data_IF_428591593835
#
_entry.id   IF_428591593835
#
_cell.length_a   1.000
_cell.length_b   1.000
_cell.length_c   1.000
_cell.angle_alpha   90.00
_cell.angle_beta   90.00
_cell.angle_gamma   90.00
#
_symmetry.space_group_name_H-M   'P 1'
#
loop_
_entity.id
_entity.type
_entity.pdbx_description
1 polymer ?
#
# COMPACT_ATOMS: atom_id res chain seq x y z
N UNK A 1 -61.57 -3.03 19.78
CA UNK A 1 -60.09 -2.95 20.13
C UNK A 1 -59.45 -3.27 18.52
N UNK A 2 -58.72 -2.03 17.57
CA UNK A 2 -58.30 -2.36 16.08
C UNK A 2 -56.68 -2.30 16.25
N UNK A 3 -56.36 -3.59 16.39
CA UNK A 3 -54.42 -3.83 17.07
C UNK A 3 -53.83 -3.35 14.88
N UNK A 4 -53.23 -2.27 14.80
CA UNK A 4 -52.61 -2.73 13.55
C UNK A 4 -51.20 -2.96 13.81
N UNK A 5 -50.92 -3.59 13.36
CA UNK A 5 -49.42 -4.45 13.65
C UNK A 5 -48.72 -3.75 12.32
N UNK A 6 -47.68 -2.73 12.11
CA UNK A 6 -46.87 -1.95 11.15
C UNK A 6 -45.96 -2.87 11.44
N UNK A 7 -46.00 -4.04 10.48
CA UNK A 7 -44.57 -4.63 10.34
C UNK A 7 -43.65 -3.83 9.26
N UNK A 8 -42.55 -3.18 9.75
CA UNK A 8 -41.64 -2.38 8.84
C UNK A 8 -40.36 -3.46 8.26
N UNK A 9 -40.61 -3.56 7.44
CA UNK A 9 -40.04 -4.74 6.22
C UNK A 9 -38.84 -3.79 6.18
N UNK A 10 -37.74 -3.65 6.95
CA UNK A 10 -36.17 -2.90 6.33
C UNK A 10 -35.74 -3.34 5.33
N UNK A 11 -35.48 -3.11 3.85
CA UNK A 11 -34.67 -3.41 3.07
C UNK A 11 -33.44 -3.49 3.31
N UNK A 12 -32.54 -4.43 3.96
CA UNK A 12 -31.22 -4.40 3.92
C UNK A 12 -30.67 -4.65 2.54
N UNK A 13 -30.28 -2.68 1.67
CA UNK A 13 -29.47 -3.11 0.42
C UNK A 13 -28.34 -3.91 0.75
N UNK A 14 -27.80 -4.36 -0.31
CA UNK A 14 -26.54 -5.14 -0.31
C UNK A 14 -25.68 -3.88 -0.29
N UNK A 15 -24.51 -3.99 0.57
CA UNK A 15 -23.32 -3.44 0.10
C UNK A 15 -22.67 -3.66 -0.95
N UNK A 16 -22.46 -2.92 -2.10
CA UNK A 16 -21.55 -3.35 -3.44
C UNK A 16 -20.17 -3.66 -3.02
N UNK A 17 -19.82 -4.73 -2.77
CA UNK A 17 -18.40 -4.86 -2.16
C UNK A 17 -17.29 -4.23 -3.42
N UNK A 18 -16.85 -2.87 -3.14
CA UNK A 18 -15.92 -2.58 -3.82
C UNK A 18 -15.15 -3.12 -4.47
N UNK A 19 -14.39 -2.79 -5.97
CA UNK A 19 -13.16 -3.61 -6.34
C UNK A 19 -12.15 -3.43 -5.74
N UNK A 20 -11.13 -4.33 -5.49
CA UNK A 20 -10.50 -4.64 -4.30
C UNK A 20 -9.54 -3.89 -5.19
N UNK A 21 -9.12 -3.61 -6.07
CA UNK A 21 -7.92 -2.97 -7.00
C UNK A 21 -8.33 -1.59 -7.87
N UNK A 22 -9.70 -0.91 -7.27
CA UNK A 22 -10.10 0.31 -8.19
C UNK A 22 -8.70 1.27 -7.91
N UNK A 23 -8.56 1.98 -9.03
CA UNK A 23 -7.85 3.08 -9.16
C UNK A 23 -7.98 4.36 -8.29
N UNK A 24 -7.31 4.16 -6.84
CA UNK A 24 -7.08 4.75 -5.68
C UNK A 24 -5.73 5.57 -5.65
N UNK A 25 -5.37 6.42 -4.84
CA UNK A 25 -4.25 6.73 -4.19
C UNK A 25 -4.65 6.95 -2.93
N UNK A 26 -3.24 6.36 -2.03
CA UNK A 26 -3.24 5.69 -0.85
C UNK A 26 -2.18 6.34 -0.12
N UNK A 27 -2.15 6.85 0.93
CA UNK A 27 -0.69 7.65 1.79
C UNK A 27 -0.73 7.26 3.21
N UNK A 28 0.80 7.46 4.05
CA UNK A 28 0.71 7.22 5.45
C UNK A 28 1.65 8.19 5.62
N UNK A 29 1.28 9.58 6.63
CA UNK A 29 2.57 9.91 7.01
C UNK A 29 2.88 10.17 8.24
N UNK A 30 4.10 9.42 8.66
CA UNK A 30 4.27 9.14 10.19
C UNK A 30 4.76 10.55 10.78
N UNK A 31 4.16 11.28 11.25
CA UNK A 31 4.68 11.85 12.67
C UNK A 31 5.90 11.02 13.53
N UNK A 32 6.61 12.53 13.83
CA UNK A 32 7.75 12.85 14.60
C UNK A 32 8.04 11.74 15.81
N UNK A 33 6.60 12.01 16.63
CA UNK A 33 6.57 10.92 17.87
C UNK A 33 6.40 9.61 17.64
N UNK A 34 5.69 8.85 16.50
CA UNK A 34 5.12 8.07 16.43
C UNK A 34 6.50 7.56 15.87
N UNK A 35 7.85 8.04 14.96
CA UNK A 35 9.04 7.59 14.27
C UNK A 35 9.90 7.23 15.41
N UNK A 36 9.72 8.39 16.59
CA UNK A 36 10.77 7.85 18.05
C UNK A 36 10.35 7.29 18.67
N UNK A 37 8.95 6.58 18.86
CA UNK A 37 8.51 4.79 19.38
C UNK A 37 9.07 3.75 18.59
N UNK A 38 9.08 3.74 17.68
CA UNK A 38 9.70 2.89 16.05
C UNK A 38 10.46 3.21 15.57
N UNK A 39 11.98 2.65 17.08
CA UNK A 39 13.35 2.90 16.45
C UNK A 39 13.50 2.42 14.83
N UNK A 40 13.24 0.80 14.84
CA UNK A 40 13.71 -0.09 13.62
C UNK A 40 12.52 0.41 12.38
N UNK A 41 11.68 1.62 12.52
CA UNK A 41 11.26 1.53 11.32
C UNK A 41 11.69 2.87 10.49
N UNK A 42 11.59 2.61 8.84
CA UNK A 42 12.53 3.26 7.91
C UNK A 42 11.57 3.94 7.23
N UNK A 43 10.10 3.79 7.18
CA UNK A 43 9.50 4.65 6.24
C UNK A 43 9.14 5.89 7.03
N UNK A 44 9.06 7.06 6.38
CA UNK A 44 8.82 8.38 6.75
C UNK A 44 7.40 8.76 6.34
N UNK A 45 7.35 8.32 4.93
CA UNK A 45 5.94 8.72 4.57
C UNK A 45 5.81 7.60 3.34
N UNK A 46 4.63 7.19 3.09
CA UNK A 46 4.50 5.76 1.69
C UNK A 46 3.16 6.13 1.14
N UNK A 47 3.72 6.53 -0.11
CA UNK A 47 2.10 6.61 -1.09
C UNK A 47 1.87 5.60 -2.08
N UNK A 48 0.59 5.10 -2.31
CA UNK A 48 0.70 4.19 -3.35
C UNK A 48 -0.27 4.14 -3.86
N UNK A 49 -0.36 4.17 -5.71
CA UNK A 49 -1.73 4.09 -6.24
C UNK A 49 -1.80 3.01 -7.04
N UNK A 50 -3.22 2.73 -7.14
CA UNK A 50 -3.24 1.61 -8.20
C UNK A 50 -4.09 2.01 -9.06
N UNK A 51 -3.28 1.87 -10.61
CA UNK A 51 -3.85 2.10 -12.03
C UNK A 51 -4.12 0.86 -12.68
N UNK A 52 -4.86 0.90 -13.82
CA UNK A 52 -5.51 -0.49 -14.43
C UNK A 52 -5.25 0.23 -16.10
N UNK A 53 -4.50 -0.44 -16.39
CA UNK A 53 -4.14 -0.75 -18.44
C UNK A 53 -4.97 -1.48 -19.06
N UNK A 54 -5.97 -0.60 -19.69
CA UNK A 54 -7.12 -1.01 -20.29
C UNK A 54 -6.24 -2.25 -21.61
N UNK A 55 -5.46 -1.74 -22.10
CA UNK A 55 -5.02 -2.58 -23.50
C UNK A 55 -3.96 -3.78 -23.03
N UNK A 56 -3.81 -4.06 -21.74
CA UNK A 56 -3.30 -5.30 -21.25
C UNK A 56 -4.43 -6.34 -20.25
N UNK A 57 -5.09 -5.06 -19.57
CA UNK A 57 -6.24 -5.73 -18.76
C UNK A 57 -5.59 -6.43 -17.35
N UNK A 58 -4.31 -5.19 -17.25
CA UNK A 58 -3.76 -5.59 -15.98
C UNK A 58 -3.55 -4.41 -15.03
N UNK A 59 -3.68 -4.74 -13.66
CA UNK A 59 -3.93 -3.59 -12.75
C UNK A 59 -2.40 -3.82 -12.24
N UNK A 60 -1.38 -1.95 -12.43
CA UNK A 60 -0.48 -1.97 -11.68
C UNK A 60 -0.58 -1.31 -10.33
N UNK A 61 0.45 -1.42 -9.23
CA UNK A 61 0.38 -0.20 -8.09
C UNK A 61 2.06 0.02 -8.57
N UNK A 62 1.88 1.76 -8.39
CA UNK A 62 3.19 2.52 -7.91
C UNK A 62 2.96 2.68 -6.65
N UNK A 63 4.47 2.91 -5.93
CA UNK A 63 4.70 3.00 -4.65
C UNK A 63 6.08 3.99 -4.41
N UNK A 64 5.52 5.40 -3.42
CA UNK A 64 6.35 5.93 -3.63
C UNK A 64 7.08 6.03 -2.02
N UNK A 65 7.76 5.97 -1.60
CA UNK A 65 8.35 6.22 -0.10
C UNK A 65 9.57 6.97 0.35
N UNK A 66 9.70 7.86 1.28
CA UNK A 66 10.81 8.58 1.92
C UNK A 66 10.93 7.62 2.99
N UNK A 67 12.47 7.57 3.24
CA UNK A 67 12.81 6.98 4.12
C UNK A 67 13.43 7.80 5.26
N UNK A 68 13.09 7.48 6.58
CA UNK A 68 13.81 8.06 7.37
C UNK A 68 15.47 7.82 7.82
N UNK A 69 16.01 8.35 8.55
CA UNK A 69 17.67 8.01 9.00
C UNK A 69 17.57 7.25 10.18
N UNK A 70 17.11 6.41 10.40
CA UNK A 70 16.74 5.05 11.30
C UNK A 70 17.11 3.63 10.84
N UNK A 71 16.86 2.47 11.86
CA UNK A 71 16.38 1.15 11.38
C UNK A 71 17.75 0.65 10.56
N UNK A 72 17.74 -0.25 9.45
CA UNK A 72 18.47 -1.11 8.77
C UNK A 72 19.15 0.02 7.57
N UNK A 73 18.71 1.26 7.40
CA UNK A 73 18.77 1.94 6.68
C UNK A 73 19.72 3.35 7.15
N UNK A 74 19.71 3.39 8.29
CA UNK A 74 20.49 4.61 8.99
C UNK A 74 22.16 5.11 9.03
N UNK A 75 22.54 5.62 8.61
CA UNK A 75 23.65 6.13 7.93
C UNK A 75 24.29 5.47 6.61
N UNK A 76 23.37 5.02 5.48
CA UNK A 76 23.50 4.71 4.20
C UNK A 76 22.67 5.75 3.69
N UNK A 77 24.10 5.72 2.04
CA UNK A 77 23.35 7.06 1.36
C UNK A 77 21.93 6.72 1.05
N UNK A 78 20.93 6.01 1.05
CA UNK A 78 19.33 6.03 0.96
C UNK A 78 18.49 6.42 2.08
N UNK A 79 19.56 6.73 3.68
CA UNK A 79 18.87 7.59 4.34
C UNK A 79 18.19 8.77 4.08
N UNK A 80 17.03 9.46 4.30
CA UNK A 80 16.18 10.66 3.82
C UNK A 80 16.07 10.75 2.46
N UNK A 81 16.36 9.43 1.62
CA UNK A 81 15.73 9.34 0.50
C UNK A 81 14.30 9.42 0.10
N UNK A 82 14.00 9.46 -0.99
CA UNK A 82 12.80 8.99 -1.59
C UNK A 82 12.83 8.09 -2.69
N UNK A 83 12.39 6.44 -2.76
CA UNK A 83 12.22 5.73 -3.37
C UNK A 83 11.27 5.21 -3.98
N UNK A 84 11.24 4.84 -5.09
CA UNK A 84 9.93 4.63 -5.99
C UNK A 84 9.79 3.15 -6.50
N UNK A 85 8.90 2.40 -6.94
CA UNK A 85 8.92 1.04 -7.53
C UNK A 85 7.16 0.91 -8.05
N UNK A 86 7.58 0.65 -9.43
CA UNK A 86 6.37 -0.26 -9.89
C UNK A 86 6.07 -1.67 -9.65
N UNK A 87 4.92 -2.24 -9.42
CA UNK A 87 4.45 -3.70 -9.00
C UNK A 87 3.23 -3.72 -9.98
N UNK A 88 3.14 -5.57 -10.40
CA UNK A 88 2.60 -6.03 -10.48
C UNK A 88 1.40 -6.69 -9.92
N UNK A 89 -0.12 -6.51 -10.18
CA UNK A 89 -1.09 -7.00 -9.20
C UNK A 89 -1.65 -8.05 -9.72
N UNK A 90 -2.47 -9.08 -8.94
CA UNK A 90 -2.68 -9.48 -9.34
C UNK A 90 -3.64 -10.25 -8.05
N UNK A 91 -5.05 -11.40 -8.29
CA UNK A 91 -5.63 -11.76 -7.19
C UNK A 91 -5.77 -12.97 -7.93
N UNK A 92 -6.15 -14.13 -6.41
CA UNK A 92 -5.97 -15.22 -6.74
C UNK A 92 -7.62 -16.08 -5.53
N UNK A 93 -7.83 -17.14 -5.83
CA UNK A 93 -8.96 -17.47 -5.18
C UNK A 93 -8.73 -17.08 -3.40
N UNK A 94 -7.27 -16.98 -2.58
CA UNK A 94 -7.27 -16.88 -1.56
C UNK A 94 -6.80 -15.56 -0.56
N UNK A 95 -5.87 -14.93 -1.95
CA UNK A 95 -4.90 -13.87 -1.72
C UNK A 95 -4.80 -12.52 -2.72
N UNK A 96 -4.75 -11.73 -2.39
CA UNK A 96 -4.83 -10.53 -3.45
C UNK A 96 -3.49 -9.39 -2.70
N UNK A 97 -2.50 -9.27 -3.89
CA UNK A 97 -1.55 -8.23 -3.53
C UNK A 97 -0.89 -7.63 -5.12
N UNK A 98 0.38 -7.15 -4.68
CA UNK A 98 1.32 -6.79 -5.79
C UNK A 98 2.95 -7.16 -5.68
N UNK A 99 3.37 -7.41 -6.72
CA UNK A 99 5.20 -7.96 -6.77
C UNK A 99 5.55 -7.24 -7.80
N UNK A 100 7.00 -6.78 -7.20
CA UNK A 100 7.95 -6.36 -7.82
C UNK A 100 8.30 -7.57 -8.92
N UNK A 101 8.90 -6.99 -10.20
CA UNK A 101 9.30 -8.06 -10.84
C UNK A 101 10.53 -8.49 -10.74
N UNK A 102 11.50 -9.74 -11.27
CA UNK A 102 12.68 -10.16 -10.83
C UNK A 102 13.31 -10.37 -9.85
N UNK A 103 12.10 -11.32 -8.59
CA UNK A 103 12.39 -11.37 -7.48
C UNK A 103 12.47 -10.37 -6.67
N UNK A 104 12.10 -9.19 -6.90
CA UNK A 104 11.57 -7.98 -5.50
C UNK A 104 11.56 -8.08 -4.65
N UNK A 105 10.42 -8.98 -4.82
CA UNK A 105 9.65 -9.10 -3.08
C UNK A 105 7.74 -8.92 -3.75
N UNK A 106 7.22 -8.75 -2.87
CA UNK A 106 5.73 -8.36 -2.69
C UNK A 106 5.16 -7.79 -1.67
N UNK A 107 3.69 -7.33 -1.67
CA UNK A 107 2.68 -7.60 -0.31
C UNK A 107 1.71 -8.08 -1.12
N UNK A 108 1.26 -8.31 0.12
CA UNK A 108 -0.32 -8.72 0.56
C UNK A 108 -1.50 -7.63 0.64
N UNK A 109 -2.63 -7.57 -0.20
CA UNK A 109 -3.17 -6.75 0.68
C UNK A 109 -4.45 -8.14 1.61
N UNK A 110 -4.06 -7.08 2.80
CA UNK A 110 -4.56 -7.55 3.92
C UNK A 110 -6.53 -6.91 4.32
N UNK A 111 -6.40 -5.67 3.80
CA UNK A 111 -7.81 -5.26 4.25
C UNK A 111 -7.41 -3.90 2.73
N UNK A 112 -8.70 -3.88 2.84
CA UNK A 112 -9.22 -2.75 1.57
C UNK A 112 -10.75 -2.46 1.89
N UNK A 113 -11.07 -1.36 2.02
CA UNK A 113 -12.16 -1.11 2.38
C UNK A 113 -12.65 0.54 1.63
N UNK A 114 -11.84 0.80 1.02
CA UNK A 114 -12.01 2.00 -0.02
C UNK A 114 -11.85 3.35 0.98
N UNK A 115 -11.00 2.68 1.91
CA UNK A 115 -10.58 4.46 2.53
C UNK A 115 -9.46 3.87 3.22
N UNK A 116 -9.02 2.40 3.94
CA UNK A 116 -8.20 2.12 4.48
C UNK A 116 -7.41 0.77 3.52
N UNK A 117 -6.59 1.19 3.28
CA UNK A 117 -5.56 -0.45 2.66
C UNK A 117 -4.70 -0.74 3.55
N UNK A 118 -4.57 -1.83 4.44
CA UNK A 118 -3.75 -2.23 4.74
C UNK A 118 -2.98 -3.82 3.97
N UNK A 119 -1.15 -3.72 3.65
CA UNK A 119 -0.60 -4.35 2.90
C UNK A 119 0.47 -4.66 4.22
N UNK A 120 0.61 -5.99 3.65
CA UNK A 120 1.89 -6.66 4.53
C UNK A 120 3.07 -7.34 3.88
N UNK A 121 3.66 -7.27 4.16
CA UNK A 121 5.27 -7.75 3.54
C UNK A 121 5.97 -8.19 4.22
N UNK A 122 7.12 -9.23 4.48
CA UNK A 122 7.94 -9.89 4.69
C UNK A 122 9.12 -9.80 3.56
N UNK A 123 9.10 -8.87 2.60
CA UNK A 123 10.21 -8.75 1.81
C UNK A 123 9.70 -7.86 0.39
N UNK A 124 9.99 -6.94 0.60
CA UNK A 124 9.54 -6.12 -0.73
C UNK A 124 10.49 -4.73 -1.03
N UNK A 125 11.15 -4.79 -2.12
CA UNK A 125 12.64 -4.00 -2.42
C UNK A 125 11.89 -2.99 -3.11
N UNK A 126 12.08 -1.70 -2.88
CA UNK A 126 11.83 -0.35 -3.68
C UNK A 126 12.96 0.04 -3.73
N UNK A 127 12.89 1.06 -5.01
CA UNK A 127 14.26 2.35 -5.71
C UNK A 127 14.31 1.47 -6.76
N UNK A 128 15.48 2.47 -7.65
CA UNK A 128 15.99 1.92 -8.96
C UNK A 128 17.60 1.54 -8.78
N UNK A 129 17.50 0.09 -8.80
CA UNK A 129 18.90 -0.80 -8.85
C UNK A 129 19.12 -0.70 -10.24
N UNK A 130 20.35 -0.57 -11.34
CA UNK A 130 20.78 -0.95 -12.29
C UNK A 130 19.92 -1.78 -13.02
N UNK A 131 18.57 -2.04 -12.94
CA UNK A 131 17.93 -3.43 -13.51
C UNK A 131 16.84 -3.49 -12.20
N UNK A 132 16.05 -4.93 -12.58
CA UNK A 132 15.20 -5.09 -11.83
C UNK A 132 15.16 -5.51 -10.30
N UNK A 133 14.65 -5.15 -9.93
CA UNK A 133 15.25 -5.98 -8.22
C UNK A 133 15.04 -4.75 -6.50
N UNK A 134 14.84 -3.65 -7.08
CA UNK A 134 15.19 -2.69 -5.21
C UNK A 134 16.26 -2.45 -4.72
N UNK A 135 16.35 -1.33 -3.66
CA UNK A 135 17.39 -0.82 -3.34
C UNK A 135 17.44 -1.32 -2.02
N UNK A 136 15.98 -1.14 -1.48
CA UNK A 136 16.07 -1.27 0.36
C UNK A 136 14.86 -2.17 0.10
N UNK A 137 14.74 -3.29 1.24
CA UNK A 137 13.13 -3.97 2.06
C UNK A 137 12.63 -3.07 3.08
N UNK A 138 11.17 -3.00 2.26
CA UNK A 138 10.10 -2.17 3.52
C UNK A 138 9.79 -3.62 4.51
N UNK A 139 10.43 -4.64 4.26
CA UNK A 139 9.72 -5.68 5.91
C UNK A 139 10.35 -4.78 7.53
N UNK A 140 10.77 -4.01 7.64
CA UNK A 140 11.41 -2.99 8.70
C UNK A 140 12.61 -3.95 9.49
N UNK A 141 13.26 -4.98 8.65
CA UNK A 141 14.78 -5.07 9.19
C UNK A 141 14.05 -6.81 8.87
N UNK A 142 15.60 -7.76 9.03
CA UNK A 142 15.76 -8.94 8.45
C UNK A 142 14.36 -10.12 9.11
N UNK A 143 13.96 -10.58 8.24
CA UNK A 143 13.22 -11.91 8.70
C UNK A 143 11.74 -11.14 9.44
N UNK A 144 11.52 -10.21 9.26
CA UNK A 144 10.21 -9.40 9.82
C UNK A 144 8.89 -9.35 8.78
N UNK A 145 8.13 -9.28 9.75
CA UNK A 145 6.58 -9.38 8.60
C UNK A 145 6.34 -7.82 9.23
N UNK A 146 6.12 -6.98 8.26
CA UNK A 146 5.79 -5.78 8.33
C UNK A 146 4.02 -5.31 7.95
N UNK A 147 2.85 -4.87 8.50
CA UNK A 147 1.90 -4.23 7.64
C UNK A 147 1.82 -2.89 7.90
N UNK A 148 1.56 -2.40 6.80
CA UNK A 148 1.13 -0.58 6.51
C UNK A 148 -0.03 -0.73 6.34
N UNK A 149 -0.35 0.50 7.35
CA UNK A 149 -1.88 0.99 6.87
C UNK A 149 -2.12 2.59 6.25
N UNK A 150 -2.18 2.62 5.38
CA UNK A 150 -2.39 3.36 4.43
C UNK A 150 -4.34 3.92 4.38
N UNK A 151 -4.27 5.25 4.11
CA UNK A 151 -5.46 5.89 4.14
C UNK A 151 -5.59 6.98 2.86
N UNK A 152 -7.00 6.47 2.39
CA UNK A 152 -6.99 7.13 1.01
C UNK A 152 -7.34 8.95 0.72
N UNK A 153 -6.35 9.43 0.14
CA UNK A 153 -6.28 10.48 -0.16
C UNK A 153 -6.76 11.10 -1.72
N UNK A 154 -6.75 12.30 -2.11
CA UNK A 154 -7.26 12.52 -3.24
C UNK A 154 -5.98 12.19 -4.55
N UNK A 155 -6.71 11.02 -5.80
CA UNK A 155 -5.49 11.40 -6.62
C UNK A 155 -4.50 11.95 -7.27
N UNK A 156 -5.28 13.20 -7.06
CA UNK A 156 -3.94 14.31 -7.82
C UNK A 156 -2.59 13.95 -6.66
N UNK A 157 -2.75 13.74 -5.33
CA UNK A 157 -1.33 13.87 -4.66
C UNK A 157 -0.69 12.61 -5.17
N UNK A 158 -0.70 11.67 -5.59
CA UNK A 158 0.18 10.45 -6.25
C UNK A 158 0.43 10.74 -7.68
N UNK A 159 -0.70 11.59 -8.38
CA UNK A 159 -0.37 11.78 -9.98
C UNK A 159 0.48 12.95 -9.53
N UNK A 160 0.99 13.92 -8.46
CA UNK A 160 1.73 14.66 -8.15
C UNK A 160 3.16 14.29 -8.10
N UNK A 161 2.89 13.38 -7.04
CA UNK A 161 4.70 12.81 -6.20
C UNK A 161 4.88 11.42 -6.73
N UNK A 162 4.33 10.91 -7.15
CA UNK A 162 4.93 9.54 -7.64
C UNK A 162 5.14 9.68 -8.90
N UNK A 163 6.75 9.42 -8.99
CA UNK A 163 7.42 9.07 -10.60
C UNK A 163 6.99 8.10 -11.32
N UNK A 164 6.26 8.47 -12.88
CA UNK A 164 6.15 7.67 -14.08
C UNK A 164 7.00 7.14 -15.15
#
# INVERSE_FOLDING_TARGET
MRNIICISLMLATPAAAQPLFDPSCYARDYSPEHLASQPDQIVDEFLLQFSHDTKYDQTFAWISVELTDQGHVAGTPLAGQTLDQGLICWVDDVTAGCSVECDGGWFEVTRNDGNILELRTDYLLVGDTEGCGGAVDLSEGPGRTTTYRLMRVANAICDERIPR
#
